data_IF_460412674490
#
_entry.id   IF_460412674490
#
_cell.length_a   1.000
_cell.length_b   1.000
_cell.length_c   1.000
_cell.angle_alpha   90.00
_cell.angle_beta   90.00
_cell.angle_gamma   90.00
#
_symmetry.space_group_name_H-M   'P 1'
#
loop_
_entity.id
_entity.type
_entity.pdbx_description
1 polymer ?
#
# COMPACT_ATOMS: atom_id res chain seq x y z
N UNK A 1 -12.08 21.02 26.02
CA UNK A 1 -12.13 20.17 24.98
C UNK A 1 -11.87 18.52 25.38
N UNK A 2 -12.11 18.02 24.43
CA UNK A 2 -12.22 16.51 24.33
C UNK A 2 -10.79 16.07 24.46
N UNK A 3 -10.24 15.21 25.23
CA UNK A 3 -8.90 14.53 24.59
C UNK A 3 -8.81 13.41 23.92
N UNK A 4 -7.65 13.57 23.13
CA UNK A 4 -6.76 13.28 21.81
C UNK A 4 -7.53 12.02 22.11
N UNK A 5 -7.61 11.11 21.31
CA UNK A 5 -7.80 9.24 21.64
C UNK A 5 -5.60 9.00 21.11
N UNK A 6 -5.50 7.97 21.83
CA UNK A 6 -4.40 7.17 22.29
C UNK A 6 -3.67 7.06 21.05
N UNK A 7 -2.41 7.71 21.11
CA UNK A 7 -1.73 6.96 19.77
C UNK A 7 -2.09 5.03 19.45
N UNK A 8 -2.04 4.31 20.27
CA UNK A 8 -2.14 3.19 20.79
C UNK A 8 -3.53 2.70 19.77
N UNK A 9 -4.77 3.99 20.49
CA UNK A 9 -5.79 2.77 19.77
C UNK A 9 -5.92 3.41 18.42
N UNK A 10 -5.47 4.90 18.28
CA UNK A 10 -5.64 5.04 17.03
C UNK A 10 -4.85 4.24 15.51
N UNK A 11 -3.92 3.35 16.11
CA UNK A 11 -3.24 2.53 15.55
C UNK A 11 -3.85 1.13 15.29
N UNK A 12 -4.17 0.16 16.58
CA UNK A 12 -4.79 -0.20 16.49
C UNK A 12 -6.23 -0.60 15.85
N UNK A 13 -6.57 0.34 16.15
CA UNK A 13 -8.02 0.95 15.00
C UNK A 13 -7.72 0.77 13.52
N UNK A 14 -6.37 1.13 13.18
CA UNK A 14 -5.97 1.55 11.55
C UNK A 14 -5.42 -0.08 11.51
N UNK A 15 -4.92 -0.90 12.27
CA UNK A 15 -4.30 -2.34 11.64
C UNK A 15 -5.80 -3.31 11.85
N UNK A 16 -6.80 -2.99 12.49
CA UNK A 16 -7.73 -4.10 12.61
C UNK A 16 -8.43 -3.28 11.39
N UNK A 17 -9.04 -2.41 10.59
CA UNK A 17 -9.33 -2.10 9.49
C UNK A 17 -8.72 -2.42 8.33
N UNK A 18 -7.99 -2.71 8.31
CA UNK A 18 -6.54 -3.28 7.12
C UNK A 18 -6.41 -4.64 7.19
N UNK A 19 -6.48 -5.07 8.37
CA UNK A 19 -6.66 -6.46 8.67
C UNK A 19 -7.60 -7.20 7.72
N UNK A 20 -8.93 -6.73 7.82
CA UNK A 20 -10.33 -7.57 7.98
C UNK A 20 -11.36 -6.62 6.67
N UNK A 21 -10.46 -6.35 5.88
CA UNK A 21 -11.11 -5.29 4.81
C UNK A 21 -12.67 -4.78 4.90
N UNK A 22 -12.76 -4.50 6.76
CA UNK A 22 -14.23 -4.45 6.80
C UNK A 22 -14.35 -2.79 6.34
N UNK A 23 -15.55 -2.17 6.48
CA UNK A 23 -15.97 -0.77 6.06
C UNK A 23 -15.84 0.00 7.10
N UNK A 24 -15.19 1.18 7.02
CA UNK A 24 -14.88 2.44 8.43
C UNK A 24 -16.31 2.58 9.04
N UNK A 25 -17.42 1.99 8.58
CA UNK A 25 -18.59 1.92 9.04
C UNK A 25 -18.75 0.97 10.32
N UNK A 26 -18.18 -0.15 9.86
CA UNK A 26 -18.11 -1.35 11.31
C UNK A 26 -17.33 -1.14 12.42
N UNK A 27 -15.88 -0.40 12.01
CA UNK A 27 -15.15 0.24 12.87
C UNK A 27 -15.36 1.11 14.14
N UNK A 28 -16.28 2.41 13.38
CA UNK A 28 -16.77 2.98 14.61
C UNK A 28 -17.70 2.43 15.42
N UNK A 29 -18.23 1.25 15.35
CA UNK A 29 -19.05 0.83 16.12
C UNK A 29 -18.04 -0.11 17.32
N UNK A 30 -17.14 -0.65 16.65
CA UNK A 30 -16.32 -1.45 17.61
C UNK A 30 -15.34 -0.77 18.52
N UNK A 31 -14.81 0.21 17.87
CA UNK A 31 -13.98 0.85 18.46
C UNK A 31 -14.70 2.12 19.98
N UNK A 32 -15.82 1.99 19.24
CA UNK A 32 -16.98 3.48 19.86
C UNK A 32 -16.19 4.68 19.82
N UNK A 33 -15.66 4.93 18.26
CA UNK A 33 -15.64 6.45 18.08
C UNK A 33 -16.30 6.85 16.98
N UNK A 34 -16.25 8.09 16.77
CA UNK A 34 -17.20 8.79 16.34
C UNK A 34 -17.12 8.36 14.82
N UNK A 35 -17.53 8.36 14.02
CA UNK A 35 -17.85 7.95 12.44
C UNK A 35 -16.65 8.79 11.77
N UNK A 36 -16.89 10.15 12.13
CA UNK A 36 -16.06 11.22 10.82
C UNK A 36 -14.67 11.14 11.95
N UNK A 37 -14.25 10.66 13.09
CA UNK A 37 -13.00 10.44 13.62
C UNK A 37 -12.57 9.26 12.99
N UNK A 38 -13.37 8.42 12.72
CA UNK A 38 -12.43 7.17 12.62
C UNK A 38 -12.03 7.53 10.43
N UNK A 39 -12.79 7.77 10.23
CA UNK A 39 -12.59 8.62 8.93
C UNK A 39 -11.18 9.60 8.60
N UNK A 40 -10.79 9.86 9.76
CA UNK A 40 -9.80 11.29 9.68
C UNK A 40 -8.68 9.75 9.92
N UNK A 41 -8.34 8.90 10.95
CA UNK A 41 -7.69 8.41 11.41
C UNK A 41 -7.11 7.76 11.25
N UNK A 42 -8.30 7.00 10.02
CA UNK A 42 -7.37 5.67 9.13
C UNK A 42 -6.26 6.24 8.25
N UNK A 43 -6.88 7.13 7.17
CA UNK A 43 -5.83 7.78 6.41
C UNK A 43 -4.92 8.59 6.85
N UNK A 44 -5.01 9.50 8.10
CA UNK A 44 -3.61 10.05 8.93
C UNK A 44 -2.84 8.59 9.42
N UNK A 45 -3.30 7.67 10.17
CA UNK A 45 -2.23 7.00 10.57
C UNK A 45 -1.50 5.81 9.59
N UNK A 46 -2.40 5.42 7.89
CA UNK A 46 -1.94 5.05 6.65
C UNK A 46 -0.58 5.95 6.18
N UNK A 47 -0.28 7.20 6.64
CA UNK A 47 0.28 7.81 6.23
C UNK A 47 1.20 8.20 7.24
N UNK A 48 1.05 7.86 8.36
CA UNK A 48 2.88 7.94 9.50
C UNK A 48 3.00 6.71 9.17
N UNK A 49 2.22 5.31 9.10
CA UNK A 49 2.95 4.08 8.84
C UNK A 49 3.69 4.27 7.55
N UNK A 50 3.10 5.02 6.23
CA UNK A 50 3.98 4.65 5.04
C UNK A 50 5.27 5.61 5.25
N UNK A 51 4.82 6.58 5.69
CA UNK A 51 6.39 7.82 5.98
C UNK A 51 6.96 7.09 6.84
N UNK A 52 7.09 6.36 7.89
CA UNK A 52 7.84 5.48 8.78
C UNK A 52 8.46 5.11 8.20
N UNK A 53 7.43 3.56 7.60
CA UNK A 53 8.49 2.48 7.00
C UNK A 53 8.57 1.95 5.77
N UNK A 54 8.39 3.41 4.94
CA UNK A 54 8.30 3.05 3.46
C UNK A 54 10.05 3.22 3.10
N UNK A 55 10.95 4.02 3.55
CA UNK A 55 12.49 3.88 4.05
C UNK A 55 13.10 2.87 4.21
N UNK A 56 12.31 1.76 5.07
CA UNK A 56 13.25 0.66 5.96
C UNK A 56 12.72 -0.64 4.60
N UNK A 57 11.46 -0.34 4.02
CA UNK A 57 10.76 -1.72 3.26
C UNK A 57 10.93 -1.68 2.04
N UNK A 58 11.32 -0.46 1.48
CA UNK A 58 11.18 -0.34 0.19
C UNK A 58 12.63 1.04 0.30
N UNK A 59 13.49 0.81 0.44
CA UNK A 59 14.83 1.80 0.24
C UNK A 59 15.40 1.81 -1.29
N UNK A 60 15.87 2.99 -2.09
CA UNK A 60 16.44 3.43 -3.11
C UNK A 60 17.19 2.19 -3.15
N UNK A 61 17.66 2.00 -4.04
CA UNK A 61 18.48 0.57 -4.30
C UNK A 61 19.62 1.57 -5.28
N UNK A 62 21.40 1.44 -4.90
CA UNK A 62 21.82 1.96 -5.33
C UNK A 62 22.38 0.49 -6.55
N UNK A 63 23.87 0.34 -7.63
CA UNK A 63 24.47 -0.15 -8.34
C UNK A 63 24.66 -1.35 -7.85
N UNK A 64 25.17 -1.47 -6.88
CA UNK A 64 25.35 -2.91 -5.96
C UNK A 64 23.89 -3.69 -5.47
N UNK A 65 22.99 -2.57 -5.01
CA UNK A 65 21.88 -3.38 -4.31
C UNK A 65 21.20 -3.94 -5.45
N UNK A 66 20.95 -3.34 -7.16
CA UNK A 66 20.80 -3.94 -8.55
C UNK A 66 21.33 -5.29 -8.96
N UNK A 67 22.68 -5.19 -8.42
CA UNK A 67 23.92 -5.70 -9.01
C UNK A 67 23.49 -7.22 -7.79
N UNK A 68 23.10 -7.39 -6.56
CA UNK A 68 22.69 -8.08 -5.40
C UNK A 68 21.72 -9.06 -6.02
N UNK A 69 20.56 -8.46 -6.47
CA UNK A 69 19.18 -8.79 -6.78
C UNK A 69 18.99 -9.86 -8.12
N UNK A 70 20.35 -9.54 -8.96
CA UNK A 70 20.75 -10.28 -10.34
C UNK A 70 21.08 -11.08 -9.89
N UNK A 71 22.31 -11.29 -8.76
CA UNK A 71 23.08 -12.65 -8.97
C UNK A 71 22.16 -13.69 -8.12
N UNK A 72 20.95 -12.96 -6.74
CA UNK A 72 20.07 -14.09 -6.64
C UNK A 72 19.15 -14.67 -7.48
N UNK A 73 19.05 -13.78 -8.33
CA UNK A 73 17.91 -14.31 -9.60
C UNK A 73 19.05 -15.58 -10.30
N UNK A 74 20.30 -15.05 -11.07
CA UNK A 74 20.69 -16.40 -11.44
C UNK A 74 20.83 -17.72 -10.19
N UNK A 75 21.13 -17.71 -9.07
CA UNK A 75 21.15 -18.43 -7.94
C UNK A 75 20.53 -19.15 -7.72
N UNK A 76 19.03 -18.94 -7.80
CA UNK A 76 17.76 -19.37 -7.82
C UNK A 76 17.20 -19.26 -8.65
N UNK A 77 16.84 -18.95 -9.01
CA UNK A 77 16.26 -19.31 -10.93
C UNK A 77 16.56 -19.30 -12.53
N UNK A 78 18.06 -19.29 -12.07
CA UNK A 78 18.99 -19.52 -13.25
C UNK A 78 18.34 -18.70 -14.19
N UNK A 79 18.35 -17.20 -13.86
CA UNK A 79 17.88 -16.01 -14.69
C UNK A 79 19.39 -15.02 -14.69
N UNK A 80 20.25 -14.95 -15.80
CA UNK A 80 21.14 -14.13 -15.82
C UNK A 80 20.52 -12.39 -15.70
N UNK A 81 21.58 -11.86 -15.17
CA UNK A 81 21.27 -10.52 -15.31
C UNK A 81 19.39 -9.65 -15.09
N UNK A 82 19.02 -10.62 -14.37
CA UNK A 82 17.70 -10.49 -14.30
C UNK A 82 17.56 -9.11 -12.53
N UNK A 83 17.14 -7.88 -12.81
CA UNK A 83 17.49 -7.15 -11.55
C UNK A 83 15.44 -7.12 -10.86
N UNK A 84 14.86 -7.47 -11.18
CA UNK A 84 13.57 -7.82 -10.85
C UNK A 84 12.77 -8.63 -11.65
N UNK A 85 11.21 -8.75 -11.08
CA UNK A 85 9.74 -9.21 -11.41
C UNK A 85 9.15 -7.94 -11.61
N UNK A 86 8.47 -7.52 -12.57
CA UNK A 86 7.68 -6.36 -12.50
C UNK A 86 6.43 -7.15 -13.20
N UNK A 87 5.02 -6.38 -12.62
CA UNK A 87 3.83 -6.47 -12.99
C UNK A 87 3.24 -5.59 -12.50
N UNK A 88 2.39 -5.20 -12.96
CA UNK A 88 0.77 -4.32 -12.37
C UNK A 88 -0.38 -4.93 -12.30
N UNK A 89 -1.08 -4.54 -11.40
CA UNK A 89 -2.36 -4.58 -10.91
C UNK A 89 -3.09 -3.56 -10.55
N UNK A 90 -4.32 -3.65 -11.36
CA UNK A 90 -5.68 -2.41 -10.83
C UNK A 90 -6.18 -2.84 -9.47
N UNK A 91 -5.63 -2.24 -8.51
CA UNK A 91 -6.80 -1.90 -7.70
C UNK A 91 -8.06 -1.48 -6.99
N UNK A 92 -8.90 -2.16 -6.90
CA UNK A 92 -10.28 -1.77 -7.04
C UNK A 92 -10.66 -0.71 -6.30
N UNK A 93 -11.12 0.64 -6.91
CA UNK A 93 -11.48 1.92 -5.77
C UNK A 93 -13.19 2.29 -5.87
N UNK A 94 -13.65 3.10 -4.47
CA UNK A 94 -14.66 3.50 -4.82
C UNK A 94 -14.39 4.73 -5.76
N UNK A 95 -15.38 4.95 -7.08
CA UNK A 95 -15.16 6.16 -7.96
C UNK A 95 -14.83 7.56 -7.15
N UNK A 96 -13.83 8.07 -7.19
CA UNK A 96 -13.67 9.55 -6.62
C UNK A 96 -14.71 10.36 -7.04
N UNK A 97 -15.10 11.45 -6.30
CA UNK A 97 -16.11 12.37 -6.47
C UNK A 97 -15.55 13.33 -7.92
N UNK A 98 -16.22 13.65 -8.95
CA UNK A 98 -15.54 14.70 -9.66
C UNK A 98 -15.21 13.71 -10.99
N UNK A 99 -14.46 12.62 -10.99
CA UNK A 99 -13.28 11.77 -11.43
C UNK A 99 -13.41 11.43 -13.01
N UNK A 100 -15.28 11.97 -13.68
CA UNK A 100 -15.70 11.40 -14.84
C UNK A 100 -15.02 9.37 -15.28
N UNK A 101 -14.48 9.81 -16.38
CA UNK A 101 -13.99 8.37 -16.04
C UNK A 101 -12.22 7.81 -16.07
N UNK A 102 -11.95 9.00 -15.15
CA UNK A 102 -9.98 9.03 -15.43
C UNK A 102 -9.93 7.28 -14.27
N UNK A 103 -10.56 6.73 -13.65
CA UNK A 103 -9.88 5.72 -12.98
C UNK A 103 -10.81 4.42 -13.29
N UNK A 104 -11.90 4.75 -14.73
CA UNK A 104 -12.92 3.71 -15.35
C UNK A 104 -11.96 2.86 -16.30
N UNK A 105 -11.48 1.46 -15.84
CA UNK A 105 -10.41 0.42 -16.47
C UNK A 105 -11.23 -0.44 -17.47
N UNK A 106 -10.40 -0.89 -18.15
CA UNK A 106 -11.23 -1.68 -19.32
C UNK A 106 -12.02 -2.73 -19.17
N UNK A 107 -11.94 -3.29 -17.75
CA UNK A 107 -12.82 -4.50 -16.62
C UNK A 107 -14.01 -3.83 -16.31
N UNK A 108 -14.51 -2.77 -16.76
CA UNK A 108 -15.60 -2.06 -15.89
C UNK A 108 -15.49 -1.86 -14.57
N UNK A 109 -14.60 -1.40 -14.05
CA UNK A 109 -14.70 -1.30 -12.97
C UNK A 109 -13.66 0.03 -12.68
N UNK A 110 -13.64 1.16 -10.98
CA UNK A 110 -12.59 2.09 -10.85
C UNK A 110 -11.85 1.59 -10.34
N UNK A 111 -10.13 1.75 -10.36
CA UNK A 111 -9.63 1.34 -10.30
C UNK A 111 -8.10 2.28 -10.46
N UNK A 112 -6.83 1.87 -9.49
CA UNK A 112 -6.14 2.46 -9.47
C UNK A 112 -5.07 1.49 -9.81
N UNK A 113 -3.75 1.74 -10.58
CA UNK A 113 -2.30 1.12 -10.81
C UNK A 113 -1.77 1.48 -9.48
N UNK A 114 -1.70 -0.60 -9.68
CA UNK A 114 -0.51 -0.29 -8.57
C UNK A 114 0.33 -1.59 -9.65
N UNK A 115 1.75 -0.68 -9.58
CA UNK A 115 3.50 -1.55 -10.47
C UNK A 115 4.16 -1.48 -9.37
N UNK A 116 4.61 -2.90 -8.95
CA UNK A 116 5.58 -3.48 -8.47
C UNK A 116 7.01 -4.61 -8.93
N UNK A 117 7.87 -4.04 -8.34
CA UNK A 117 9.05 -4.58 -8.74
C UNK A 117 9.13 -5.77 -7.93
N UNK A 118 9.58 -6.90 -7.97
CA UNK A 118 10.10 -7.65 -7.06
C UNK A 118 11.43 -8.63 -7.00
N UNK A 119 12.09 -8.99 -5.78
CA UNK A 119 13.39 -9.44 -5.81
C UNK A 119 13.50 -11.30 -5.97
N UNK A 120 14.36 -12.00 -6.05
CA UNK A 120 14.45 -12.99 -6.18
C UNK A 120 14.19 -14.42 -5.05
N UNK A 121 13.26 -13.52 -4.12
CA UNK A 121 13.10 -14.00 -2.87
C UNK A 121 11.20 -12.91 -2.75
N UNK A 122 11.31 -12.60 -3.49
CA UNK A 122 9.40 -12.87 -3.81
C UNK A 122 9.19 -11.31 -2.74
N UNK A 123 10.27 -10.42 -2.82
CA UNK A 123 9.55 -8.72 -1.81
C UNK A 123 9.89 -7.85 -3.03
N UNK A 124 9.06 -7.13 -2.26
CA UNK A 124 9.25 -6.13 -3.39
C UNK A 124 10.31 -5.04 -2.52
N UNK A 125 11.25 -4.85 -4.18
CA UNK A 125 11.81 -3.63 -4.35
C UNK A 125 11.59 -2.47 -4.61
N UNK A 126 10.65 -2.05 -5.25
CA UNK A 126 10.11 -0.84 -5.52
C UNK A 126 8.73 -1.05 -6.23
N UNK A 127 8.12 0.10 -5.73
CA UNK A 127 6.56 0.28 -6.25
C UNK A 127 6.05 1.60 -6.93
N UNK A 128 5.26 1.74 -7.55
CA UNK A 128 4.84 2.97 -8.27
C UNK A 128 2.99 3.07 -8.22
N UNK A 129 2.21 3.71 -7.64
CA UNK A 129 1.01 3.96 -7.16
C UNK A 129 0.58 5.12 -7.98
N UNK A 130 -0.90 4.91 -8.63
CA UNK A 130 -1.39 5.61 -9.14
C UNK A 130 -1.28 6.47 -10.63
N UNK A 131 -0.58 6.04 -11.71
CA UNK A 131 -0.47 6.07 -12.72
C UNK A 131 -1.79 5.76 -13.62
N UNK A 132 -2.22 6.45 -14.35
CA UNK A 132 -3.73 6.65 -14.96
C UNK A 132 -3.09 6.07 -16.46
#
# INVERSE_FOLDING_TARGET
MRAPLSPRLRLSLTLTYLAQGESMRTKHLEFRVGKSTVCKIIPEVCRAIWLVLQPVVLPTLDADGWKRISEQYMLKWQFPNCIGALDGRHMEIEKPPCSGSQYHNYKRFFSMVLLALCDANHKFTWVDIGQF
#
